data_IF_543849475922
#
_entry.id   IF_543849475922
#
_cell.length_a   1.000
_cell.length_b   1.000
_cell.length_c   1.000
_cell.angle_alpha   90.00
_cell.angle_beta   90.00
_cell.angle_gamma   90.00
#
_symmetry.space_group_name_H-M   'P 1'
#
loop_
_entity.id
_entity.type
_entity.pdbx_description
1 polymer ?
#
# COMPACT_ATOMS: atom_id res chain seq x y z
N UNK A 1 -30.86 39.59 15.85
CA UNK A 1 -31.04 39.71 14.30
C UNK A 1 -28.99 38.98 13.90
N UNK A 2 -28.24 39.60 14.61
CA UNK A 2 -27.09 39.84 14.59
C UNK A 2 -26.33 38.08 15.18
N UNK A 3 -27.00 38.04 16.06
CA UNK A 3 -26.69 36.55 16.54
C UNK A 3 -27.02 35.22 15.58
N UNK A 4 -28.16 35.24 15.09
CA UNK A 4 -28.63 34.26 14.11
C UNK A 4 -27.58 34.29 12.98
N UNK A 5 -26.83 35.35 12.73
CA UNK A 5 -26.17 34.96 11.58
C UNK A 5 -24.87 34.18 11.60
N UNK A 6 -24.51 34.49 12.58
CA UNK A 6 -23.21 33.45 12.96
C UNK A 6 -23.47 31.74 13.04
N UNK A 7 -24.56 31.78 13.49
CA UNK A 7 -25.39 30.18 13.37
C UNK A 7 -25.37 30.25 11.49
N UNK A 8 -25.90 30.54 11.12
CA UNK A 8 -26.30 30.74 9.31
C UNK A 8 -25.14 30.41 8.73
N UNK A 9 -23.81 31.09 9.52
CA UNK A 9 -22.80 31.20 8.48
C UNK A 9 -22.11 29.85 8.97
N UNK A 10 -22.21 29.30 10.09
CA UNK A 10 -21.90 28.29 10.85
C UNK A 10 -22.28 27.06 10.10
N UNK A 11 -23.76 26.82 9.23
CA UNK A 11 -24.50 26.09 8.99
C UNK A 11 -24.28 26.32 7.73
N UNK A 12 -24.10 27.25 6.79
CA UNK A 12 -23.12 27.17 5.36
C UNK A 12 -22.10 26.52 5.26
N UNK A 13 -21.06 26.81 5.96
CA UNK A 13 -19.56 26.21 5.98
C UNK A 13 -19.70 24.89 6.11
N UNK A 14 -20.13 24.60 7.08
CA UNK A 14 -20.62 22.90 7.99
C UNK A 14 -20.76 22.11 6.31
N UNK A 15 -22.19 22.40 5.79
CA UNK A 15 -22.40 21.96 4.64
C UNK A 15 -21.62 22.19 2.81
N UNK A 16 -21.28 23.48 3.03
CA UNK A 16 -19.63 23.00 1.79
C UNK A 16 -19.20 22.33 2.31
N UNK A 17 -18.01 22.39 3.20
CA UNK A 17 -16.91 21.62 3.62
C UNK A 17 -17.31 20.28 3.73
N UNK A 18 -18.28 20.10 3.90
CA UNK A 18 -19.36 18.46 4.07
C UNK A 18 -19.53 18.04 3.28
N UNK A 19 -19.93 18.36 2.58
CA UNK A 19 -21.29 18.33 1.61
C UNK A 19 -21.06 16.82 1.01
N UNK A 20 -19.53 16.19 0.83
CA UNK A 20 -19.37 14.93 -0.01
C UNK A 20 -19.69 13.53 1.15
N UNK A 21 -19.62 14.35 2.36
CA UNK A 21 -20.01 13.36 3.30
C UNK A 21 -21.50 13.50 4.03
N UNK A 22 -22.76 14.57 3.70
CA UNK A 22 -23.64 14.54 4.30
C UNK A 22 -24.55 14.23 3.25
N UNK A 23 -24.42 15.06 2.29
CA UNK A 23 -25.22 14.66 0.66
C UNK A 23 -24.68 13.34 -0.28
N UNK A 24 -23.37 13.23 -0.30
CA UNK A 24 -23.31 11.85 -1.62
C UNK A 24 -22.78 11.02 -0.16
N UNK A 25 -23.65 9.74 -1.09
CA UNK A 25 -22.70 8.46 -0.51
C UNK A 25 -21.96 8.19 -1.19
N UNK A 26 -20.43 8.19 -1.21
CA UNK A 26 -19.27 7.21 -1.81
C UNK A 26 -18.31 6.28 -0.98
N UNK A 27 -18.73 4.90 -1.79
CA UNK A 27 -18.44 3.87 -1.37
C UNK A 27 -16.77 3.70 -0.57
N UNK A 28 -15.87 5.15 -0.99
CA UNK A 28 -15.03 5.33 -0.25
C UNK A 28 -14.61 6.08 0.77
N UNK A 29 -16.14 6.24 1.49
CA UNK A 29 -15.97 6.52 2.62
C UNK A 29 -16.80 5.81 3.86
N UNK A 30 -17.12 4.50 3.33
CA UNK A 30 -17.83 3.40 4.05
C UNK A 30 -17.13 2.73 5.26
N UNK A 31 -15.85 3.71 6.60
CA UNK A 31 -15.29 3.45 7.18
C UNK A 31 -16.56 3.64 8.45
N UNK A 32 -15.95 2.63 9.72
CA UNK A 32 -16.45 2.62 10.75
C UNK A 32 -15.93 4.65 11.10
N UNK A 33 -14.95 5.00 11.19
CA UNK A 33 -14.61 6.18 11.34
C UNK A 33 -15.42 7.12 10.40
N UNK A 34 -15.58 7.29 9.33
CA UNK A 34 -16.65 8.23 8.96
C UNK A 34 -18.16 7.95 9.21
N UNK A 35 -18.64 6.74 9.15
CA UNK A 35 -20.19 6.72 9.92
C UNK A 35 -20.11 6.91 11.39
N UNK A 36 -19.43 7.38 12.11
CA UNK A 36 -19.47 8.02 13.56
C UNK A 36 -19.14 9.42 13.09
N UNK A 37 -18.27 10.15 12.02
CA UNK A 37 -18.15 11.34 11.63
C UNK A 37 -18.77 12.16 11.37
N UNK A 38 -20.33 10.88 10.45
CA UNK A 38 -21.31 11.51 9.85
C UNK A 38 -22.44 12.15 11.07
N UNK A 39 -22.55 10.99 11.83
CA UNK A 39 -23.40 11.04 12.75
C UNK A 39 -23.44 12.01 13.79
N UNK A 40 -21.89 12.65 13.75
CA UNK A 40 -21.40 13.55 14.77
C UNK A 40 -21.68 15.01 14.37
N UNK A 41 -21.51 15.17 12.80
CA UNK A 41 -22.20 16.08 11.82
C UNK A 41 -23.28 16.37 12.16
N UNK A 42 -24.06 15.28 11.93
CA UNK A 42 -25.81 15.70 11.96
C UNK A 42 -26.18 16.17 12.99
N UNK A 43 -25.52 16.08 14.15
CA UNK A 43 -25.69 16.19 15.33
C UNK A 43 -25.25 17.85 15.86
N UNK A 44 -23.94 18.33 14.76
CA UNK A 44 -23.38 19.58 14.66
C UNK A 44 -24.35 20.39 13.94
N UNK A 45 -25.22 20.05 13.27
CA UNK A 45 -26.71 20.94 12.09
C UNK A 45 -27.73 20.58 12.73
N UNK A 46 -27.81 20.09 14.14
CA UNK A 46 -29.39 20.07 14.47
C UNK A 46 -29.01 20.99 15.36
N UNK A 47 -27.82 21.12 16.38
CA UNK A 47 -27.37 22.15 17.08
C UNK A 47 -27.48 23.92 16.69
N UNK A 48 -26.76 23.63 15.19
CA UNK A 48 -26.49 25.06 14.84
C UNK A 48 -28.20 25.25 14.39
N UNK A 49 -29.17 24.87 14.11
CA UNK A 49 -30.20 24.73 13.81
C UNK A 49 -30.98 25.50 14.78
N UNK A 50 -31.17 25.06 15.45
CA UNK A 50 -31.83 25.23 17.23
C UNK A 50 -30.93 26.80 17.47
N UNK A 51 -29.67 26.72 17.57
CA UNK A 51 -28.98 28.14 17.57
C UNK A 51 -29.37 29.52 16.69
N UNK A 52 -29.86 29.30 15.64
CA UNK A 52 -30.30 30.07 14.95
C UNK A 52 -31.80 30.53 14.65
N UNK A 53 -31.89 29.58 15.72
CA UNK A 53 -33.61 29.42 15.72
C UNK A 53 -34.22 30.13 16.78
N UNK A 54 -33.28 30.62 18.31
CA UNK A 54 -33.02 30.64 19.51
C UNK A 54 -33.37 32.29 18.69
N UNK A 55 -32.33 32.74 18.52
CA UNK A 55 -31.92 34.50 17.93
C UNK A 55 -33.14 35.30 16.99
N UNK A 56 -34.04 33.82 16.47
CA UNK A 56 -34.85 34.67 15.95
C UNK A 56 -36.29 34.78 16.35
N UNK A 57 -36.74 33.40 17.09
CA UNK A 57 -38.20 33.36 18.50
C UNK A 57 -37.86 34.70 19.56
N UNK A 58 -36.51 35.07 20.13
CA UNK A 58 -35.99 35.92 20.78
C UNK A 58 -36.44 37.26 20.28
N UNK A 59 -36.50 37.62 18.93
CA UNK A 59 -36.29 38.51 18.15
C UNK A 59 -37.47 39.17 17.66
N UNK A 60 -38.73 37.93 17.48
CA UNK A 60 -39.70 37.80 17.45
C UNK A 60 -40.82 37.88 18.73
N UNK A 61 -40.33 37.83 19.79
CA UNK A 61 -40.92 37.38 21.20
C UNK A 61 -42.16 36.66 21.34
N UNK A 62 -41.41 35.20 21.08
CA UNK A 62 -42.66 34.22 21.02
C UNK A 62 -41.73 33.12 22.27
N UNK A 63 -41.80 33.48 23.60
CA UNK A 63 -41.69 32.82 24.95
C UNK A 63 -41.88 31.17 25.18
N UNK A 64 -42.92 30.59 24.33
CA UNK A 64 -43.73 29.44 24.34
C UNK A 64 -42.23 28.38 23.57
N UNK A 65 -42.16 28.93 22.23
CA UNK A 65 -41.40 28.93 21.23
C UNK A 65 -40.01 28.74 21.46
N UNK A 66 -39.62 30.06 22.14
CA UNK A 66 -38.01 30.11 23.23
C UNK A 66 -37.83 28.97 23.96
N UNK A 67 -38.73 28.66 24.70
CA UNK A 67 -38.50 27.70 25.62
C UNK A 67 -38.39 26.42 25.12
N UNK A 68 -39.06 25.63 24.18
CA UNK A 68 -38.87 24.69 23.88
C UNK A 68 -37.43 24.99 22.70
N UNK A 69 -37.68 25.56 21.90
CA UNK A 69 -36.47 25.46 21.31
C UNK A 69 -34.76 25.70 22.11
N UNK A 70 -34.79 26.41 23.10
CA UNK A 70 -33.94 26.25 24.18
C UNK A 70 -33.80 25.05 24.76
N UNK A 71 -34.88 24.06 25.12
CA UNK A 71 -35.22 22.69 25.63
C UNK A 71 -34.15 21.80 24.18
N UNK A 72 -34.75 22.06 22.99
CA UNK A 72 -33.70 21.21 21.81
C UNK A 72 -32.42 21.60 21.43
N UNK A 73 -31.97 23.26 21.99
CA UNK A 73 -30.63 23.46 22.09
C UNK A 73 -30.11 22.44 23.16
N UNK A 74 -30.50 22.36 24.25
CA UNK A 74 -29.57 21.49 25.40
C UNK A 74 -29.49 20.34 24.85
N UNK A 75 -30.79 19.27 23.91
CA UNK A 75 -30.59 17.83 23.84
C UNK A 75 -29.84 17.69 22.74
N UNK A 76 -29.88 18.44 21.97
CA UNK A 76 -28.83 18.63 20.74
C UNK A 76 -27.50 18.52 21.01
N UNK A 77 -27.17 19.80 21.87
CA UNK A 77 -25.51 19.68 22.43
C UNK A 77 -24.84 18.61 23.12
N UNK A 78 -26.49 17.63 24.08
CA UNK A 78 -25.85 16.48 24.62
C UNK A 78 -25.48 15.83 23.15
N UNK A 79 -26.25 15.23 22.12
CA UNK A 79 -26.06 14.60 20.96
C UNK A 79 -24.58 14.90 20.47
N UNK A 80 -24.43 16.12 20.08
CA UNK A 80 -23.23 16.56 20.01
C UNK A 80 -21.79 16.20 20.57
N UNK A 81 -22.07 16.40 22.32
CA UNK A 81 -21.05 15.35 22.82
C UNK A 81 -21.17 14.06 22.92
N UNK A 82 -21.95 13.09 22.68
CA UNK A 82 -22.14 11.61 22.41
C UNK A 82 -21.66 11.34 21.50
N UNK A 83 -21.96 12.31 20.28
CA UNK A 83 -21.73 11.53 19.00
C UNK A 83 -20.59 11.91 18.88
N UNK A 84 -19.64 13.17 19.54
CA UNK A 84 -18.02 13.74 18.77
C UNK A 84 -16.94 12.84 19.89
N UNK A 85 -17.76 12.05 21.11
CA UNK A 85 -17.16 10.68 21.66
C UNK A 85 -16.90 9.52 21.11
N UNK A 86 -17.58 8.97 20.20
CA UNK A 86 -18.44 8.42 19.38
C UNK A 86 -17.30 8.26 18.21
N UNK A 87 -16.85 9.52 17.61
CA UNK A 87 -16.28 9.38 16.57
C UNK A 87 -14.59 9.70 17.06
N UNK A 88 -14.45 10.14 18.39
CA UNK A 88 -12.96 10.49 19.02
C UNK A 88 -12.65 9.04 18.76
N UNK A 89 -13.26 8.37 19.68
CA UNK A 89 -12.80 6.86 19.74
C UNK A 89 -12.76 6.00 19.02
N UNK A 90 -13.51 5.81 17.88
CA UNK A 90 -13.27 5.30 16.14
C UNK A 90 -11.84 6.19 15.27
N UNK A 91 -11.54 7.12 15.67
CA UNK A 91 -10.27 8.22 14.88
C UNK A 91 -9.12 7.48 15.26
N UNK A 92 -8.96 7.13 16.94
CA UNK A 92 -7.84 7.11 17.43
C UNK A 92 -7.11 5.55 17.87
N UNK A 93 -8.46 4.94 17.35
CA UNK A 93 -8.20 3.11 17.50
C UNK A 93 -7.53 2.80 18.91
N UNK A 94 -7.44 3.26 19.77
CA UNK A 94 -6.69 3.71 21.42
C UNK A 94 -6.95 2.35 22.13
N UNK A 95 -6.43 1.90 22.88
CA UNK A 95 -6.79 0.70 23.64
C UNK A 95 -8.32 0.70 24.43
N UNK A 96 -8.51 -0.79 24.85
CA UNK A 96 -10.29 -1.15 25.29
C UNK A 96 -10.42 -0.24 26.66
N UNK A 97 -9.34 -0.09 27.51
CA UNK A 97 -10.23 0.61 28.78
C UNK A 97 -9.95 2.22 27.97
N UNK A 98 -9.32 2.82 27.75
CA UNK A 98 -9.55 4.60 27.40
C UNK A 98 -10.83 4.39 26.47
N UNK A 99 -11.01 3.76 25.38
CA UNK A 99 -12.36 3.85 25.07
C UNK A 99 -13.80 3.63 25.54
N UNK A 100 -13.53 2.81 26.40
CA UNK A 100 -14.86 2.22 27.56
C UNK A 100 -14.91 4.01 28.44
N UNK A 101 -13.61 4.50 29.45
CA UNK A 101 -13.99 5.25 30.27
C UNK A 101 -14.58 6.30 29.29
N UNK A 102 -13.80 7.16 27.91
CA UNK A 102 -14.00 8.13 26.94
C UNK A 102 -15.63 7.50 26.67
N UNK A 103 -16.38 6.52 26.49
CA UNK A 103 -17.81 6.45 25.47
C UNK A 103 -18.61 6.81 26.99
N UNK A 104 -17.99 5.95 28.02
CA UNK A 104 -18.80 6.21 29.38
C UNK A 104 -19.35 7.60 30.11
N UNK A 105 -17.93 8.42 30.30
CA UNK A 105 -18.10 9.78 30.50
C UNK A 105 -18.88 10.82 29.69
N UNK A 106 -18.55 10.46 28.20
CA UNK A 106 -19.45 11.15 27.43
C UNK A 106 -20.99 10.63 27.60
N UNK A 107 -21.47 9.34 27.67
CA UNK A 107 -22.69 9.10 27.48
C UNK A 107 -23.55 9.77 28.86
N UNK A 108 -22.61 9.52 30.09
CA UNK A 108 -23.15 9.64 31.56
C UNK A 108 -23.15 11.48 31.49
N UNK A 109 -22.15 12.50 30.73
CA UNK A 109 -22.77 13.49 30.23
C UNK A 109 -23.81 14.03 29.91
N UNK A 110 -24.11 13.39 28.54
CA UNK A 110 -25.07 13.62 27.61
C UNK A 110 -26.31 13.31 28.40
N UNK A 111 -26.44 11.89 29.29
CA UNK A 111 -27.66 11.76 29.58
C UNK A 111 -27.93 12.77 31.18
N UNK A 112 -26.90 13.18 31.53
CA UNK A 112 -27.19 14.28 32.99
C UNK A 112 -27.81 15.45 31.79
N UNK A 113 -27.53 15.94 31.09
CA UNK A 113 -27.92 16.91 30.40
C UNK A 113 -29.71 16.42 29.97
N UNK A 114 -29.48 15.64 29.24
CA UNK A 114 -31.11 14.71 28.50
C UNK A 114 -31.94 14.98 30.33
N UNK A 115 -31.37 14.28 31.26
CA UNK A 115 -32.18 14.68 32.45
C UNK A 115 -32.50 15.93 33.30
N UNK A 116 -31.67 16.81 33.16
CA UNK A 116 -31.70 18.35 33.77
C UNK A 116 -32.48 19.16 33.05
N UNK A 117 -32.68 18.46 30.85
CA UNK A 117 -33.19 19.07 30.55
C UNK A 117 -35.35 18.74 30.92
N UNK A 118 -35.08 17.65 31.04
CA UNK A 118 -36.46 17.06 31.62
C UNK A 118 -36.86 17.01 32.81
N UNK A 119 -36.18 18.05 34.06
CA UNK A 119 -36.46 18.16 35.23
C UNK A 119 -36.59 19.90 34.24
N UNK A 120 -36.26 20.66 33.66
CA UNK A 120 -36.00 22.04 33.56
C UNK A 120 -38.09 22.06 32.81
N UNK A 121 -38.47 21.51 32.35
CA UNK A 121 -40.12 21.43 31.89
C UNK A 121 -40.98 21.70 33.01
N UNK A 122 -40.44 21.25 34.05
CA UNK A 122 -40.99 21.30 35.14
C UNK A 122 -40.73 22.26 36.46
N UNK A 123 -39.60 22.09 36.71
CA UNK A 123 -38.74 22.96 37.50
C UNK A 123 -37.89 23.73 36.98
N UNK A 124 -37.61 25.01 37.49
CA UNK A 124 -36.44 25.76 36.24
C UNK A 124 -35.51 25.77 37.08
N UNK A 125 -34.12 24.95 36.37
CA UNK A 125 -32.98 24.28 36.61
C UNK A 125 -32.06 24.78 35.91
N UNK A 126 -32.40 24.33 34.31
CA UNK A 126 -30.89 25.11 33.34
C UNK A 126 -31.19 26.59 33.11
N UNK A 127 -32.61 27.02 32.71
CA UNK A 127 -32.82 28.01 32.26
C UNK A 127 -34.03 28.74 32.65
N UNK A 128 -34.59 29.86 32.64
CA UNK A 128 -35.82 30.29 32.33
C UNK A 128 -36.30 31.14 31.02
N UNK A 129 -37.20 31.25 30.65
CA UNK A 129 -37.49 32.69 29.70
C UNK A 129 -38.59 33.22 30.27
N UNK A 130 -38.83 34.61 30.69
CA UNK A 130 -39.83 35.37 30.94
C UNK A 130 -40.87 35.97 30.21
N UNK A 131 -42.28 36.34 30.13
CA UNK A 131 -43.10 37.01 29.82
C UNK A 131 -42.80 37.94 28.31
N UNK A 132 -41.61 38.05 28.68
CA UNK A 132 -40.96 39.23 27.55
C UNK A 132 -39.83 38.73 26.93
N UNK A 133 -40.04 37.37 26.38
CA UNK A 133 -39.24 36.11 26.06
C UNK A 133 -37.80 36.48 26.63
N UNK A 134 -37.17 37.03 27.40
CA UNK A 134 -35.71 36.86 27.93
C UNK A 134 -35.37 35.72 28.68
N UNK A 135 -34.48 35.12 28.06
CA UNK A 135 -33.72 34.27 28.49
C UNK A 135 -32.67 34.24 29.71
N UNK A 136 -33.44 33.65 31.02
CA UNK A 136 -32.03 33.38 31.91
C UNK A 136 -31.27 32.44 31.96
N UNK A 137 -29.97 32.86 32.62
CA UNK A 137 -29.33 31.46 32.85
C UNK A 137 -29.33 30.89 34.02
N UNK A 138 -29.74 29.49 34.57
CA UNK A 138 -29.60 29.20 35.73
C UNK A 138 -28.06 28.12 36.34
N UNK A 139 -28.15 28.14 37.17
CA UNK A 139 -26.95 26.97 38.00
C UNK A 139 -26.67 25.90 37.44
N UNK A 140 -28.01 25.09 36.73
CA UNK A 140 -27.71 23.85 36.29
C UNK A 140 -27.08 24.41 34.90
N UNK A 141 -27.25 25.15 34.25
CA UNK A 141 -26.27 25.70 32.70
C UNK A 141 -24.81 25.79 33.27
N UNK A 142 -24.84 26.55 34.16
CA UNK A 142 -23.15 26.64 34.70
C UNK A 142 -22.56 25.89 34.99
N UNK A 143 -23.12 24.43 35.66
CA UNK A 143 -22.49 23.33 35.82
C UNK A 143 -22.21 22.19 34.86
N UNK A 144 -23.46 22.50 33.93
CA UNK A 144 -23.36 21.41 32.19
C UNK A 144 -22.03 21.68 31.82
N UNK A 145 -21.90 23.68 31.40
CA UNK A 145 -21.10 23.69 31.05
C UNK A 145 -19.06 23.63 31.30
N UNK A 146 -19.32 23.69 32.61
CA UNK A 146 -18.29 23.84 33.53
C UNK A 146 -17.92 21.86 33.24
N UNK A 147 -18.86 21.19 33.38
CA UNK A 147 -18.40 19.81 33.41
C UNK A 147 -18.14 19.42 32.05
N UNK A 148 -18.47 19.87 30.57
CA UNK A 148 -18.44 19.30 29.50
C UNK A 148 -16.56 20.30 29.12
N UNK A 149 -16.64 21.95 29.73
CA UNK A 149 -15.24 22.32 29.63
C UNK A 149 -14.16 21.22 29.49
N UNK A 150 -14.35 20.99 31.07
CA UNK A 150 -13.33 19.91 31.80
C UNK A 150 -13.09 18.60 31.24
N UNK A 151 -14.54 17.97 30.74
CA UNK A 151 -14.08 16.75 30.01
C UNK A 151 -13.13 17.24 28.33
N UNK A 152 -13.59 18.18 27.82
CA UNK A 152 -12.45 18.68 26.84
C UNK A 152 -10.96 19.24 27.54
N UNK A 153 -10.56 19.26 28.54
CA UNK A 153 -9.42 19.75 28.70
C UNK A 153 -8.68 18.28 29.35
N UNK A 154 -9.38 17.39 29.79
CA UNK A 154 -9.09 16.33 30.03
C UNK A 154 -8.75 15.45 28.69
N UNK A 155 -9.48 15.22 27.84
CA UNK A 155 -9.64 15.18 26.58
C UNK A 155 -8.07 15.21 25.97
N UNK A 156 -8.05 16.54 26.08
CA UNK A 156 -6.70 17.07 25.31
C UNK A 156 -5.58 16.91 26.26
N UNK A 157 -5.30 16.97 27.29
CA UNK A 157 -4.24 16.61 28.12
C UNK A 157 -4.13 14.61 27.74
N UNK A 158 -5.19 13.88 28.06
CA UNK A 158 -4.74 12.73 27.93
C UNK A 158 -3.85 12.36 26.39
N UNK A 159 -4.82 13.36 25.07
CA UNK A 159 -4.06 12.85 23.76
C UNK A 159 -2.66 13.17 24.01
N UNK A 160 -2.28 14.23 24.55
CA UNK A 160 -1.21 14.64 24.33
C UNK A 160 -0.11 14.06 25.25
N UNK A 161 -0.55 14.16 26.52
CA UNK A 161 0.39 12.18 27.47
C UNK A 161 0.82 10.94 26.61
N UNK A 162 -0.63 10.68 25.84
CA UNK A 162 -0.11 9.35 24.74
C UNK A 162 0.62 9.75 23.60
N UNK A 163 0.52 10.68 23.42
CA UNK A 163 1.70 11.36 22.22
C UNK A 163 3.07 11.05 22.43
N UNK A 164 3.50 11.14 23.54
CA UNK A 164 4.68 11.12 24.67
C UNK A 164 5.23 10.04 24.57
N UNK A 165 4.56 9.33 24.90
CA UNK A 165 4.58 7.49 25.69
C UNK A 165 4.94 6.61 24.67
N UNK A 166 4.65 6.81 23.40
CA UNK A 166 5.04 5.52 22.56
C UNK A 166 5.80 6.09 21.19
N UNK A 167 6.33 5.03 20.57
CA UNK A 167 7.03 5.51 19.22
C UNK A 167 5.73 4.85 18.03
N UNK A 168 4.53 6.14 18.06
CA UNK A 168 3.79 5.74 17.30
C UNK A 168 3.75 5.37 15.83
N UNK A 169 3.60 5.12 14.95
CA UNK A 169 3.61 5.27 13.83
C UNK A 169 2.86 6.64 13.15
N UNK A 170 3.90 7.82 12.79
CA UNK A 170 3.33 9.14 12.18
C UNK A 170 1.92 9.52 11.96
N UNK A 171 1.18 8.55 11.49
CA UNK A 171 -0.17 9.38 11.24
C UNK A 171 -0.97 9.13 12.52
N UNK A 172 -0.66 8.21 13.43
CA UNK A 172 -1.89 8.06 14.85
C UNK A 172 -1.00 9.63 15.65
N UNK A 173 0.24 9.56 15.63
CA UNK A 173 0.92 10.77 15.85
C UNK A 173 0.00 12.24 15.23
N UNK A 174 -0.11 12.65 14.64
CA UNK A 174 -1.08 13.47 13.66
C UNK A 174 -2.50 13.54 14.30
N UNK A 175 -3.19 12.60 14.52
CA UNK A 175 -4.18 12.21 14.98
C UNK A 175 -4.50 12.60 16.16
N UNK A 176 -3.51 12.49 17.05
CA UNK A 176 -3.29 12.85 18.58
C UNK A 176 -3.33 14.36 18.36
N UNK A 177 -2.59 14.89 17.49
CA UNK A 177 -2.31 16.55 17.63
C UNK A 177 -3.61 16.83 17.13
N UNK A 178 -4.12 16.57 16.33
CA UNK A 178 -5.50 16.92 15.80
C UNK A 178 -6.66 17.60 17.01
N UNK A 179 -7.06 15.97 17.67
CA UNK A 179 -7.75 15.94 18.33
C UNK A 179 -7.42 16.68 19.78
N UNK A 180 -6.10 17.06 20.00
CA UNK A 180 -5.86 17.84 21.03
C UNK A 180 -6.32 19.43 20.66
N UNK A 181 -5.62 19.61 19.47
CA UNK A 181 -6.13 21.11 19.20
C UNK A 181 -7.70 21.35 18.96
N UNK A 182 -8.28 20.08 18.63
CA UNK A 182 -9.64 20.48 18.55
C UNK A 182 -11.07 20.45 19.73
N UNK A 183 -10.04 20.06 20.89
CA UNK A 183 -10.31 19.39 22.29
C UNK A 183 -9.97 20.87 23.39
N UNK A 184 -9.28 21.88 22.32
CA UNK A 184 -8.43 22.82 23.44
C UNK A 184 -9.30 23.99 22.80
N UNK A 185 -9.47 24.25 21.47
CA UNK A 185 -10.30 25.28 20.73
C UNK A 185 -11.62 25.09 21.77
N UNK A 186 -12.32 23.57 21.89
CA UNK A 186 -13.66 23.84 22.39
C UNK A 186 -13.71 24.43 23.68
N UNK A 187 -12.72 23.54 24.63
CA UNK A 187 -12.44 24.13 25.86
C UNK A 187 -12.18 25.60 25.88
N UNK A 188 -11.67 26.49 25.12
CA UNK A 188 -11.62 27.73 25.53
C UNK A 188 -12.60 28.69 25.15
N UNK A 189 -13.43 28.20 23.94
CA UNK A 189 -14.37 28.59 23.80
C UNK A 189 -16.20 28.34 24.53
N UNK A 190 -15.85 27.41 25.34
CA UNK A 190 -16.80 27.17 26.39
C UNK A 190 -16.53 27.85 27.80
N UNK A 191 -15.13 27.97 27.95
CA UNK A 191 -14.61 28.62 29.30
C UNK A 191 -15.51 30.38 28.88
N UNK A 192 -14.98 31.15 28.06
CA UNK A 192 -15.61 32.18 27.30
C UNK A 192 -17.19 32.34 27.39
N UNK A 193 -18.06 30.99 27.14
CA UNK A 193 -19.81 30.59 26.60
C UNK A 193 -20.11 30.90 28.05
N UNK A 194 -19.13 30.71 29.41
CA UNK A 194 -19.73 30.76 30.61
C UNK A 194 -19.69 32.21 30.78
N UNK A 195 -19.29 32.78 30.64
CA UNK A 195 -18.90 34.09 31.08
C UNK A 195 -19.83 35.37 30.21
N UNK A 196 -20.42 34.85 28.87
CA UNK A 196 -21.16 34.92 27.59
C UNK A 196 -22.19 34.86 27.56
N UNK A 197 -23.51 34.44 28.10
CA UNK A 197 -24.44 33.43 27.74
C UNK A 197 -25.30 34.14 26.38
N UNK A 198 -25.31 34.92 26.33
CA UNK A 198 -26.15 35.65 25.07
C UNK A 198 -25.23 35.66 23.39
N UNK A 199 -24.01 35.31 23.91
CA UNK A 199 -23.09 34.94 22.42
C UNK A 199 -22.84 33.81 21.97
N UNK A 200 -22.81 33.73 20.25
CA UNK A 200 -22.98 32.13 19.88
C UNK A 200 -21.48 31.72 20.26
N UNK A 201 -21.25 31.90 21.02
CA UNK A 201 -18.87 31.18 21.20
C UNK A 201 -19.16 30.11 21.09
N UNK A 202 -20.58 29.23 21.75
CA UNK A 202 -20.40 28.12 21.54
C UNK A 202 -20.42 27.44 20.02
N UNK A 203 -21.12 28.28 19.15
CA UNK A 203 -21.42 27.57 17.69
C UNK A 203 -20.02 28.24 16.60
N UNK A 204 -19.38 28.94 17.38
CA UNK A 204 -17.93 29.78 16.91
C UNK A 204 -16.82 28.55 17.28
N UNK A 205 -16.97 28.01 18.34
CA UNK A 205 -15.93 27.07 18.90
C UNK A 205 -16.29 25.66 18.16
N UNK A 206 -17.50 25.64 18.11
CA UNK A 206 -17.79 24.12 17.25
C UNK A 206 -17.79 24.11 15.52
N UNK A 207 -17.87 25.55 14.93
CA UNK A 207 -17.77 25.65 13.95
C UNK A 207 -15.88 25.65 13.26
N UNK A 208 -14.98 26.35 14.03
CA UNK A 208 -13.34 25.61 13.99
C UNK A 208 -12.91 24.78 14.00
N UNK A 209 -13.92 24.04 15.75
CA UNK A 209 -13.46 22.32 15.29
C UNK A 209 -14.04 21.42 14.50
N UNK A 210 -14.81 21.73 13.92
CA UNK A 210 -15.35 21.08 12.45
C UNK A 210 -14.51 21.12 11.85
N UNK A 211 -14.31 22.84 11.05
CA UNK A 211 -13.27 23.05 10.09
C UNK A 211 -11.60 22.15 10.16
N UNK A 212 -10.71 22.37 11.36
CA UNK A 212 -9.99 21.53 11.64
C UNK A 212 -9.66 20.15 11.66
N UNK A 213 -11.14 19.75 12.23
CA UNK A 213 -11.41 17.80 11.92
C UNK A 213 -11.46 17.38 10.32
N UNK A 214 -12.10 18.10 9.61
CA UNK A 214 -12.05 17.82 8.28
C UNK A 214 -10.83 18.07 7.67
N UNK A 215 -10.43 19.12 7.54
CA UNK A 215 -9.05 19.25 6.94
C UNK A 215 -7.66 18.20 7.40
N UNK A 216 -7.67 17.23 9.09
CA UNK A 216 -7.30 16.44 9.02
C UNK A 216 -7.99 15.15 8.32
N UNK A 217 -8.83 15.11 8.44
CA UNK A 217 -9.63 13.26 8.19
C UNK A 217 -9.39 13.18 6.79
N UNK A 218 -9.53 14.54 5.50
CA UNK A 218 -9.53 14.69 4.73
C UNK A 218 -7.72 14.56 4.58
N UNK A 219 -6.78 14.81 4.57
CA UNK A 219 -5.75 14.70 4.88
C UNK A 219 -5.49 13.08 4.63
N UNK A 220 -5.71 12.30 6.05
CA UNK A 220 -5.94 10.88 6.33
C UNK A 220 -6.07 10.38 4.77
N UNK A 221 -7.09 10.74 4.46
CA UNK A 221 -7.84 9.97 2.96
C UNK A 221 -7.16 10.22 2.05
N UNK A 222 -6.58 10.91 1.55
CA UNK A 222 -5.77 11.85 0.58
C UNK A 222 -4.57 10.90 0.67
N UNK A 223 -3.66 10.53 1.99
CA UNK A 223 -2.53 9.91 1.83
C UNK A 223 -2.91 8.50 1.84
N UNK A 224 -4.22 7.57 1.77
CA UNK A 224 -4.00 6.44 2.25
C UNK A 224 -4.71 5.85 0.64
N UNK A 225 -5.47 6.89 -0.07
CA UNK A 225 -5.91 6.79 -1.13
C UNK A 225 -4.27 6.88 -2.32
N UNK A 226 -3.49 7.79 -2.10
CA UNK A 226 -1.94 7.88 -2.86
C UNK A 226 -1.22 6.77 -2.41
N UNK A 227 -0.91 6.68 -1.28
CA UNK A 227 -0.19 5.27 -1.00
C UNK A 227 -0.93 3.95 -1.80
N UNK A 228 -2.35 3.48 -1.48
CA UNK A 228 -2.53 2.40 -2.54
C UNK A 228 -2.31 2.64 -3.85
N UNK A 229 -2.37 3.84 -4.37
CA UNK A 229 -2.04 4.06 -5.62
C UNK A 229 -0.68 3.98 -6.30
N UNK A 230 -0.09 4.12 -5.48
CA UNK A 230 1.32 3.92 -5.61
C UNK A 230 1.98 2.42 -5.53
N UNK A 231 1.19 1.67 -4.37
CA UNK A 231 1.73 0.41 -4.64
C UNK A 231 1.21 -0.56 -5.43
N UNK A 232 0.37 0.14 -6.39
CA UNK A 232 -0.33 -0.39 -7.37
C UNK A 232 0.51 -0.53 -8.67
N UNK A 233 0.74 1.10 -8.45
CA UNK A 233 1.88 1.22 -9.75
C UNK A 233 3.28 0.92 -9.46
N UNK A 234 3.11 0.49 -8.31
CA UNK A 234 5.10 -0.30 -8.22
C UNK A 234 5.10 -1.88 -8.56
N UNK A 235 3.59 -2.56 -8.41
CA UNK A 235 3.58 -3.78 -8.41
C UNK A 235 2.98 -3.78 -10.46
N UNK A 236 2.73 -2.99 -10.76
CA UNK A 236 2.14 -2.99 -12.01
C UNK A 236 3.67 -2.80 -12.98
N UNK A 237 4.40 -1.43 -12.31
CA UNK A 237 6.02 -1.60 -12.74
C UNK A 237 6.86 -2.50 -12.57
N UNK A 238 6.88 -3.31 -11.58
CA UNK A 238 7.93 -4.45 -10.99
C UNK A 238 7.33 -5.71 -12.81
N UNK A 239 5.66 -5.96 -12.90
CA UNK A 239 5.53 -6.62 -13.54
C UNK A 239 5.57 -6.10 -14.87
N UNK A 240 5.16 -5.06 -15.16
CA UNK A 240 6.09 -4.64 -16.66
C UNK A 240 7.84 -4.71 -17.01
N UNK A 241 8.69 -4.70 -16.28
CA UNK A 241 9.82 -4.49 -16.27
C UNK A 241 9.91 -6.16 -16.38
N UNK A 242 9.33 -7.41 -15.31
CA UNK A 242 9.84 -8.75 -15.34
C UNK A 242 9.67 -9.09 -17.19
N UNK A 243 8.26 -8.85 -17.54
CA UNK A 243 7.71 -9.01 -18.73
C UNK A 243 9.30 -8.39 -19.57
N UNK A 244 9.47 -7.33 -19.84
CA UNK A 244 10.65 -6.60 -20.82
C UNK A 244 11.77 -7.26 -20.19
N UNK A 245 12.03 -8.27 -19.13
CA UNK A 245 13.69 -8.89 -19.48
C UNK A 245 13.38 -10.15 -19.77
N UNK A 246 11.78 -10.69 -20.17
CA UNK A 246 11.55 -12.25 -20.59
C UNK A 246 11.46 -11.83 -22.20
N UNK A 247 10.87 -11.22 -22.38
CA UNK A 247 10.88 -10.44 -23.84
C UNK A 247 12.22 -10.45 -24.69
N UNK A 248 12.98 -9.50 -23.97
CA UNK A 248 14.40 -9.38 -24.33
C UNK A 248 15.58 -10.62 -23.99
N UNK A 249 14.93 -11.56 -23.46
CA UNK A 249 16.05 -12.83 -23.71
C UNK A 249 15.98 -13.71 -24.71
N UNK A 250 17.75 -14.00 -24.96
CA UNK A 250 17.70 -14.47 -25.73
C UNK A 250 16.78 -15.85 -26.10
N UNK A 251 16.76 -16.23 -27.24
CA UNK A 251 16.29 -17.63 -27.87
C UNK A 251 14.75 -17.67 -27.51
N UNK A 252 13.86 -18.61 -27.50
CA UNK A 252 12.51 -19.03 -27.05
C UNK A 252 12.35 -19.38 -25.86
N UNK A 253 11.76 -18.77 -24.89
CA UNK A 253 11.42 -18.82 -23.35
C UNK A 253 9.68 -18.99 -23.03
N UNK A 254 9.80 -20.06 -22.02
CA UNK A 254 8.60 -20.77 -21.29
C UNK A 254 8.34 -21.20 -20.26
N UNK A 255 7.38 -21.34 -19.25
CA UNK A 255 7.42 -21.95 -18.33
C UNK A 255 5.57 -22.16 -17.97
N UNK A 256 5.84 -23.55 -17.52
CA UNK A 256 4.72 -24.24 -17.34
C UNK A 256 4.03 -25.07 -16.06
N UNK A 257 3.00 -25.09 -15.33
CA UNK A 257 2.81 -25.53 -14.42
C UNK A 257 3.51 -27.05 -14.68
N UNK A 258 3.70 -27.81 -13.68
CA UNK A 258 3.79 -29.39 -13.71
C UNK A 258 3.25 -30.31 -13.91
N UNK A 259 2.01 -30.27 -12.95
CA UNK A 259 0.77 -31.02 -12.53
C UNK A 259 -0.27 -30.45 -13.81
N UNK A 260 -0.48 -29.76 -14.33
CA UNK A 260 -1.38 -29.22 -15.17
C UNK A 260 -1.20 -29.13 -16.59
N UNK A 261 0.12 -29.08 -16.66
CA UNK A 261 0.68 -28.47 -18.13
C UNK A 261 0.15 -27.42 -18.64
N UNK A 262 -0.48 -26.80 -18.30
CA UNK A 262 -0.98 -25.07 -18.38
C UNK A 262 0.33 -23.84 -18.26
N UNK A 263 0.61 -23.41 -19.15
CA UNK A 263 1.62 -22.34 -19.78
C UNK A 263 1.60 -21.26 -18.85
N UNK A 264 2.47 -20.75 -17.99
CA UNK A 264 2.59 -19.81 -16.80
C UNK A 264 2.65 -18.76 -17.17
N UNK A 265 4.05 -18.61 -18.03
CA UNK A 265 4.51 -17.60 -19.04
C UNK A 265 5.44 -17.54 -20.57
N UNK A 266 5.70 -16.97 -21.22
CA UNK A 266 6.39 -16.87 -22.09
C UNK A 266 6.88 -15.80 -23.09
N UNK A 267 8.12 -15.74 -23.49
CA UNK A 267 8.35 -14.64 -24.22
C UNK A 267 7.92 -14.31 -25.74
N UNK A 268 7.94 -13.22 -26.07
CA UNK A 268 7.21 -13.20 -27.72
C UNK A 268 7.73 -13.66 -28.95
N UNK A 269 9.33 -14.06 -28.70
CA UNK A 269 10.15 -15.01 -29.39
C UNK A 269 9.27 -16.68 -29.33
N UNK A 270 8.85 -16.83 -28.30
CA UNK A 270 8.16 -18.22 -28.01
C UNK A 270 6.83 -17.91 -28.82
N UNK A 271 6.28 -17.32 -28.78
CA UNK A 271 5.07 -16.98 -29.31
C UNK A 271 5.10 -17.10 -30.90
N UNK A 272 5.61 -16.25 -31.11
CA UNK A 272 5.80 -16.01 -32.52
C UNK A 272 6.68 -17.95 -33.21
N UNK A 273 6.66 -18.36 -32.89
CA UNK A 273 7.62 -19.47 -33.45
C UNK A 273 6.65 -20.86 -33.13
N UNK A 274 5.90 -20.60 -32.27
CA UNK A 274 4.53 -21.77 -32.45
C UNK A 274 3.65 -20.70 -33.16
N UNK A 275 3.69 -19.58 -34.13
CA UNK A 275 2.50 -19.25 -34.89
C UNK A 275 1.29 -18.61 -33.89
N UNK A 276 1.22 -18.38 -32.89
CA UNK A 276 0.65 -17.72 -32.22
C UNK A 276 -0.17 -16.35 -32.54
N UNK A 277 -1.08 -16.18 -32.54
CA UNK A 277 -1.50 -14.79 -32.99
C UNK A 277 -2.39 -14.13 -31.95
N UNK A 278 -0.86 -12.71 -31.51
CA UNK A 278 -0.91 -12.13 -30.59
C UNK A 278 -0.12 -12.02 -29.65
N UNK A 279 0.16 -10.94 -28.83
CA UNK A 279 1.16 -10.84 -27.81
C UNK A 279 1.16 -12.58 -26.93
N UNK A 280 2.45 -12.77 -26.54
CA UNK A 280 2.75 -14.02 -25.88
C UNK A 280 1.82 -14.11 -24.51
N UNK A 281 1.45 -12.93 -23.32
CA UNK A 281 0.47 -13.36 -22.36
C UNK A 281 -1.45 -13.99 -23.05
N UNK A 282 -1.35 -13.95 -24.14
CA UNK A 282 -2.27 -14.91 -24.54
C UNK A 282 -2.16 -16.01 -24.75
N UNK A 283 -1.04 -16.30 -24.53
CA UNK A 283 -0.79 -18.12 -24.45
C UNK A 283 -1.30 -18.77 -22.85
N UNK A 284 -0.49 -17.54 -21.93
CA UNK A 284 -0.88 -17.86 -20.72
C UNK A 284 -2.38 -18.63 -20.17
N UNK A 285 -2.29 -19.85 -19.71
CA UNK A 285 -3.37 -20.41 -19.28
C UNK A 285 -4.07 -21.19 -20.56
N UNK A 286 -3.43 -21.58 -21.68
CA UNK A 286 -3.28 -22.84 -22.51
C UNK A 286 -2.62 -23.94 -21.75
N UNK A 287 -2.77 -24.87 -22.87
CA UNK A 287 -2.04 -26.44 -22.72
C UNK A 287 -1.27 -26.49 -24.16
N UNK A 288 -0.29 -27.66 -24.43
CA UNK A 288 0.09 -28.20 -24.98
C UNK A 288 -0.53 -28.47 -26.53
N UNK A 289 -1.49 -28.99 -25.85
CA UNK A 289 -3.05 -30.01 -27.07
C UNK A 289 -3.90 -28.65 -27.51
N UNK A 290 -3.53 -27.78 -26.49
CA UNK A 290 -4.36 -26.49 -27.44
C UNK A 290 -3.65 -25.36 -28.61
N UNK A 291 -2.19 -25.81 -28.48
CA UNK A 291 -1.25 -25.03 -29.02
C UNK A 291 -0.95 -25.85 -30.74
N UNK A 292 -0.59 -27.33 -30.25
CA UNK A 292 0.07 -27.98 -31.20
C UNK A 292 -1.15 -29.07 -31.72
N UNK A 293 -0.43 -29.92 -32.85
CA UNK A 293 -0.98 -31.05 -33.47
C UNK A 293 -0.86 -32.27 -32.30
N UNK A 294 -1.83 -33.33 -32.31
CA UNK A 294 -1.94 -33.90 -31.18
C UNK A 294 -0.45 -35.15 -31.04
N UNK A 295 0.79 -35.05 -32.14
CA UNK A 295 1.81 -35.49 -32.35
C UNK A 295 2.64 -35.02 -31.66
N UNK A 296 2.88 -33.64 -32.06
CA UNK A 296 3.40 -32.85 -31.35
C UNK A 296 3.65 -32.23 -29.70
N UNK A 297 2.39 -32.36 -29.29
CA UNK A 297 1.92 -32.15 -27.86
C UNK A 297 2.29 -33.39 -27.26
N UNK A 298 2.15 -34.95 -27.69
CA UNK A 298 2.53 -35.66 -27.09
C UNK A 298 3.89 -36.10 -26.92
N UNK A 299 4.79 -35.52 -27.97
CA UNK A 299 6.53 -35.56 -27.81
C UNK A 299 6.87 -34.33 -26.59
N UNK A 300 5.92 -33.19 -26.87
CA UNK A 300 6.51 -32.08 -25.49
C UNK A 300 6.30 -32.87 -24.22
N UNK A 301 5.05 -33.53 -23.97
CA UNK A 301 4.75 -33.89 -23.06
C UNK A 301 5.92 -34.95 -22.33
N UNK A 302 6.29 -36.03 -22.94
CA UNK A 302 7.16 -36.62 -22.82
C UNK A 302 8.27 -36.16 -22.79
N UNK A 303 8.93 -34.94 -23.29
CA UNK A 303 10.29 -34.25 -23.26
C UNK A 303 9.69 -33.77 -21.51
N UNK A 304 9.01 -33.26 -21.30
CA UNK A 304 8.41 -32.51 -20.38
C UNK A 304 8.80 -33.67 -19.03
N UNK A 305 7.98 -34.74 -18.93
CA UNK A 305 8.20 -35.96 -18.18
C UNK A 305 9.58 -36.47 -17.77
N UNK A 306 10.55 -36.20 -18.59
CA UNK A 306 11.92 -36.64 -18.76
C UNK A 306 12.48 -35.59 -17.68
N UNK A 307 12.28 -34.32 -18.02
CA UNK A 307 12.59 -33.06 -17.35
C UNK A 307 12.18 -33.56 -16.01
N UNK A 308 10.97 -33.46 -15.56
CA UNK A 308 10.56 -33.40 -13.99
C UNK A 308 11.40 -34.87 -13.43
N UNK A 309 11.76 -35.76 -14.06
CA UNK A 309 12.65 -37.19 -13.65
C UNK A 309 13.51 -37.18 -13.27
N UNK A 310 14.13 -35.93 -13.91
CA UNK A 310 15.69 -35.81 -13.80
C UNK A 310 16.24 -34.41 -12.39
N UNK A 311 17.17 -34.49 -11.64
CA UNK A 311 17.43 -33.48 -11.31
C UNK A 311 18.78 -32.65 -11.75
N UNK A 312 19.01 -32.82 -12.93
CA UNK A 312 19.80 -31.97 -13.62
C UNK A 312 19.10 -31.52 -14.70
N UNK A 313 19.68 -30.49 -15.68
CA UNK A 313 18.82 -29.30 -16.74
C UNK A 313 19.02 -30.52 -17.92
N UNK A 314 17.33 -30.96 -18.25
CA UNK A 314 17.27 -31.82 -19.77
C UNK A 314 17.75 -30.84 -20.62
N UNK A 315 19.05 -31.42 -21.48
CA UNK A 315 19.42 -30.90 -23.14
C UNK A 315 19.29 -31.80 -24.14
N UNK A 316 19.01 -31.86 -25.21
CA UNK A 316 18.85 -31.96 -26.30
C UNK A 316 18.95 -30.93 -27.84
N UNK A 317 18.75 -31.44 -28.48
CA UNK A 317 18.90 -30.88 -29.75
C UNK A 317 18.03 -31.98 -31.04
N UNK A 318 16.89 -30.10 -31.66
CA UNK A 318 16.31 -30.74 -32.36
C UNK A 318 16.25 -30.28 -33.63
N UNK A 319 15.69 -30.85 -34.38
CA UNK A 319 15.68 -29.87 -36.08
C UNK A 319 14.13 -28.78 -36.10
N UNK A 320 14.02 -27.65 -35.88
CA UNK A 320 13.16 -26.69 -36.08
C UNK A 320 13.30 -26.16 -37.35
N UNK A 321 12.44 -25.08 -37.54
CA UNK A 321 11.99 -24.29 -38.33
C UNK A 321 11.78 -22.52 -37.98
N UNK A 322 12.34 -22.03 -38.67
CA UNK A 322 12.33 -20.40 -38.15
C UNK A 322 10.78 -20.10 -38.82
N UNK A 323 10.65 -18.78 -38.04
CA UNK A 323 9.16 -18.51 -38.77
C UNK A 323 8.91 -18.13 -40.32
N UNK A 324 9.87 -18.44 -41.28
CA UNK A 324 10.25 -17.96 -42.69
C UNK A 324 10.05 -19.99 -43.37
N UNK A 325 10.26 -20.60 -42.42
CA UNK A 325 10.27 -21.95 -43.01
C UNK A 325 12.19 -22.15 -42.74
N UNK A 326 12.79 -21.65 -42.67
CA UNK A 326 14.15 -22.37 -42.95
C UNK A 326 14.57 -23.29 -42.23
N UNK A 327 15.37 -24.41 -42.21
CA UNK A 327 15.75 -25.00 -41.23
C UNK A 327 16.78 -24.45 -40.58
N UNK A 328 16.19 -24.88 -39.11
CA UNK A 328 17.75 -24.61 -37.74
C UNK A 328 17.37 -25.75 -36.69
N UNK A 329 18.83 -25.30 -36.33
CA UNK A 329 19.25 -26.23 -35.11
C UNK A 329 19.13 -25.78 -33.80
N UNK A 330 17.93 -26.31 -33.08
CA UNK A 330 17.75 -25.84 -31.93
C UNK A 330 18.65 -26.40 -30.57
N UNK A 331 19.02 -25.85 -29.85
CA UNK A 331 19.33 -26.68 -28.34
C UNK A 331 18.46 -25.91 -27.38
N UNK A 332 17.65 -27.37 -26.97
CA UNK A 332 16.62 -27.06 -26.14
C UNK A 332 16.72 -27.88 -24.77
N UNK A 333 16.62 -26.82 -23.73
CA UNK A 333 16.71 -27.14 -22.34
C UNK A 333 15.50 -27.01 -21.59
N UNK A 334 14.92 -27.84 -20.82
CA UNK A 334 14.02 -28.14 -19.86
C UNK A 334 14.42 -28.26 -18.77
N UNK A 335 14.18 -27.63 -17.57
CA UNK A 335 14.15 -28.09 -16.20
C UNK A 335 13.20 -27.61 -15.55
N UNK A 336 13.02 -28.47 -13.97
CA UNK A 336 12.28 -28.39 -12.92
C UNK A 336 12.46 -27.20 -12.14
N UNK A 337 11.71 -26.30 -11.28
CA UNK A 337 12.24 -25.71 -10.52
C UNK A 337 10.97 -25.46 -9.63
N UNK A 338 10.71 -25.13 -8.72
CA UNK A 338 9.90 -24.80 -7.87
C UNK A 338 9.67 -23.27 -7.72
N UNK A 339 8.50 -22.38 -7.68
CA UNK A 339 7.90 -21.24 -8.26
C UNK A 339 7.71 -20.77 -6.25
N UNK A 340 7.57 -19.41 -5.95
CA UNK A 340 7.30 -18.92 -4.92
C UNK A 340 6.21 -19.51 -3.71
N UNK A 341 5.14 -20.71 -4.34
CA UNK A 341 4.02 -20.90 -3.39
C UNK A 341 4.50 -22.62 -3.54
N UNK A 342 5.51 -23.07 -3.98
CA UNK A 342 5.89 -24.24 -4.15
C UNK A 342 5.82 -25.22 -4.71
N UNK A 343 4.85 -24.49 -6.04
CA UNK A 343 4.25 -25.37 -7.07
C UNK A 343 6.00 -26.17 -8.29
N UNK A 344 5.23 -27.13 -8.34
CA UNK A 344 6.85 -27.70 -9.23
C UNK A 344 6.31 -26.86 -10.54
N UNK A 345 7.04 -26.50 -11.25
CA UNK A 345 7.19 -25.70 -12.23
C UNK A 345 8.39 -26.02 -13.82
N UNK A 346 8.01 -26.42 -14.80
CA UNK A 346 9.09 -26.55 -16.02
C UNK A 346 9.33 -24.87 -16.80
N UNK A 347 10.90 -24.68 -16.53
CA UNK A 347 11.14 -23.98 -17.50
C UNK A 347 11.91 -24.22 -18.64
N UNK A 348 11.21 -24.28 -20.37
CA UNK A 348 11.93 -24.35 -21.40
C UNK A 348 12.63 -23.07 -21.74
N UNK A 349 13.68 -23.67 -22.43
CA UNK A 349 14.56 -22.25 -23.20
C UNK A 349 14.87 -23.19 -24.46
N UNK A 350 14.79 -22.44 -25.39
CA UNK A 350 15.21 -23.00 -27.17
C UNK A 350 16.18 -21.96 -27.64
N UNK A 351 17.22 -22.33 -27.92
CA UNK A 351 18.12 -21.49 -28.68
C UNK A 351 18.74 -21.84 -30.07
N UNK A 352 18.72 -21.20 -30.83
CA UNK A 352 19.09 -21.11 -32.60
C UNK A 352 20.88 -21.79 -32.14
N UNK A 353 21.15 -22.97 -32.60
CA UNK A 353 22.83 -22.92 -32.35
C UNK A 353 23.48 -23.58 -33.72
N UNK A 354 22.30 -23.15 -34.89
CA UNK A 354 23.08 -23.54 -36.48
C UNK A 354 24.27 -23.06 -36.88
N UNK A 355 24.61 -21.57 -37.00
CA UNK A 355 26.06 -21.13 -36.89
C UNK A 355 26.97 -21.72 -35.89
N UNK A 356 27.07 -22.33 -34.98
CA UNK A 356 27.58 -22.67 -34.00
C UNK A 356 28.19 -24.03 -34.15
N UNK A 357 27.37 -24.76 -34.75
CA UNK A 357 27.34 -26.15 -34.86
C UNK A 357 27.82 -26.30 -36.26
N UNK A 358 27.72 -25.41 -37.24
CA UNK A 358 28.61 -25.57 -38.80
C UNK A 358 29.77 -24.87 -38.48
N UNK A 359 30.29 -23.88 -37.65
CA UNK A 359 31.55 -23.65 -37.32
C UNK A 359 32.08 -24.63 -36.49
N UNK A 360 31.16 -25.36 -35.34
CA UNK A 360 32.26 -26.69 -34.70
C UNK A 360 32.63 -27.90 -35.68
N UNK A 361 31.58 -28.04 -36.68
CA UNK A 361 31.83 -29.35 -37.64
C UNK A 361 32.65 -28.99 -37.99
N UNK A 362 33.54 -28.03 -38.63
CA UNK A 362 34.79 -27.13 -39.35
C UNK A 362 36.02 -27.43 -38.20
N UNK A 363 35.27 -27.62 -37.00
CA UNK A 363 36.83 -27.45 -35.99
C UNK A 363 37.48 -28.84 -35.43
N UNK A 364 36.39 -29.60 -35.38
CA UNK A 364 36.26 -31.47 -34.84
C UNK A 364 37.48 -32.22 -35.25
N UNK A 365 38.30 -32.36 -33.57
CA UNK A 365 39.31 -33.59 -33.22
C UNK A 365 39.04 -34.02 -32.15
N UNK A 366 38.47 -33.57 -31.27
CA UNK A 366 38.42 -33.97 -29.78
C UNK A 366 36.79 -34.02 -29.10
N UNK A 367 36.31 -35.23 -29.45
CA UNK A 367 34.97 -34.92 -29.25
C UNK A 367 34.01 -35.57 -27.47
N UNK A 368 34.85 -36.07 -26.69
CA UNK A 368 34.41 -36.62 -25.61
C UNK A 368 34.63 -35.80 -24.09
N UNK A 369 35.50 -34.46 -23.76
CA UNK A 369 35.89 -33.92 -23.06
C UNK A 369 34.61 -32.16 -22.96
N UNK A 370 34.14 -32.28 -24.95
CA UNK A 370 33.80 -30.94 -25.16
C UNK A 370 31.75 -31.34 -24.69
N UNK A 371 31.77 -32.50 -24.69
CA UNK A 371 30.16 -32.87 -24.50
C UNK A 371 29.53 -32.73 -22.91
N UNK A 372 30.59 -33.20 -22.12
CA UNK A 372 30.46 -33.06 -20.68
C UNK A 372 30.42 -31.32 -20.45
N UNK A 373 31.19 -30.69 -20.76
CA UNK A 373 31.27 -29.37 -20.51
C UNK A 373 29.76 -28.43 -21.29
N UNK A 374 29.46 -29.02 -22.20
CA UNK A 374 28.64 -28.28 -23.19
C UNK A 374 27.03 -27.98 -22.04
N UNK A 375 26.71 -29.04 -21.49
CA UNK A 375 25.34 -29.24 -20.92
C UNK A 375 25.27 -27.83 -20.00
N UNK A 376 25.98 -27.87 -19.17
CA UNK A 376 25.97 -27.12 -17.78
C UNK A 376 26.13 -25.97 -18.36
N UNK A 377 27.45 -25.38 -19.13
CA UNK A 377 27.75 -24.26 -19.62
C UNK A 377 27.12 -23.39 -20.32
N UNK A 378 25.87 -23.95 -21.18
CA UNK A 378 24.87 -22.79 -21.82
C UNK A 378 23.97 -22.35 -21.44
N UNK A 379 23.04 -22.35 -20.45
CA UNK A 379 22.25 -22.12 -20.00
C UNK A 379 22.77 -20.80 -19.31
N UNK A 380 23.84 -21.17 -18.53
CA UNK A 380 24.62 -19.95 -17.92
C UNK A 380 25.34 -19.22 -18.72
N UNK A 381 25.67 -19.36 -19.85
CA UNK A 381 26.29 -18.22 -21.07
C UNK A 381 24.76 -17.60 -21.46
N UNK A 382 23.88 -18.08 -21.24
CA UNK A 382 22.90 -16.66 -21.66
C UNK A 382 21.83 -16.10 -20.51
N UNK A 383 21.68 -16.94 -19.31
CA UNK A 383 21.73 -16.02 -18.23
C UNK A 383 22.87 -15.19 -18.02
N UNK A 384 23.98 -15.37 -18.01
CA UNK A 384 25.27 -14.48 -17.81
C UNK A 384 24.72 -13.37 -19.06
N UNK A 385 24.57 -13.54 -20.49
CA UNK A 385 24.68 -12.65 -21.18
C UNK A 385 23.02 -11.29 -20.89
N UNK A 386 22.13 -12.32 -20.11
CA UNK A 386 21.18 -11.34 -19.94
C UNK A 386 21.64 -10.67 -18.65
N UNK A 387 22.26 -11.18 -17.65
CA UNK A 387 22.94 -10.21 -16.55
C UNK A 387 24.07 -9.27 -17.02
N UNK A 388 24.84 -9.39 -17.90
CA UNK A 388 25.84 -8.72 -18.55
C UNK A 388 25.62 -7.23 -19.14
N UNK A 389 24.43 -7.12 -19.03
CA UNK A 389 24.23 -5.16 -18.93
C UNK A 389 24.87 -4.60 -17.98
N UNK A 390 25.69 -3.85 -18.02
CA UNK A 390 26.14 -3.48 -16.80
C UNK A 390 27.62 -3.75 -16.48
N UNK A 391 28.20 -4.80 -16.75
CA UNK A 391 29.33 -5.70 -15.85
C UNK A 391 30.12 -5.43 -17.44
N UNK A 392 31.25 -5.43 -16.69
CA UNK A 392 32.70 -5.78 -17.79
C UNK A 392 33.23 -7.69 -18.45
N UNK A 393 33.09 -8.20 -17.23
CA UNK A 393 33.87 -9.07 -17.18
C UNK A 393 33.04 -9.99 -16.30
N UNK A 394 32.55 -11.43 -16.06
CA UNK A 394 31.86 -11.86 -15.59
C UNK A 394 32.78 -13.91 -15.20
N UNK A 395 32.74 -13.79 -14.21
CA UNK A 395 33.40 -15.48 -13.54
C UNK A 395 32.16 -15.97 -13.30
N UNK A 396 32.24 -17.45 -13.85
CA UNK A 396 31.83 -18.51 -13.46
C UNK A 396 33.06 -19.22 -12.68
N UNK A 397 32.36 -19.76 -11.13
CA UNK A 397 33.21 -20.47 -10.67
C UNK A 397 32.32 -21.79 -10.03
N UNK A 398 33.15 -22.71 -9.88
CA UNK A 398 32.78 -23.89 -9.38
C UNK A 398 33.44 -23.66 -7.70
N UNK A 399 32.28 -23.27 -7.05
CA UNK A 399 32.68 -23.35 -5.46
C UNK A 399 33.16 -24.52 -4.91
N UNK A 400 32.92 -25.52 -5.13
CA UNK A 400 33.94 -26.87 -4.70
C UNK A 400 35.00 -26.74 -5.08
N UNK A 401 35.14 -27.03 -6.39
CA UNK A 401 36.29 -27.63 -6.94
C UNK A 401 37.30 -26.30 -7.58
N UNK A 402 36.63 -24.59 -7.09
CA UNK A 402 38.00 -23.41 -7.36
C UNK A 402 37.60 -23.45 -9.21
N UNK A 403 37.26 -24.52 -10.03
CA UNK A 403 37.30 -23.86 -11.45
C UNK A 403 36.31 -22.90 -11.91
N UNK A 404 36.99 -22.13 -13.13
CA UNK A 404 36.62 -21.02 -13.16
C UNK A 404 36.23 -21.00 -14.83
N UNK A 405 35.51 -20.24 -15.22
CA UNK A 405 35.26 -19.58 -16.73
C UNK A 405 35.23 -17.86 -16.95
N UNK A 406 36.01 -16.95 -17.01
CA UNK A 406 35.75 -15.89 -17.11
C UNK A 406 35.33 -15.82 -18.72
N UNK A 407 34.32 -14.78 -18.91
CA UNK A 407 33.54 -14.16 -19.65
C UNK A 407 33.70 -12.48 -19.71
N UNK A 408 34.11 -12.02 -21.18
CA UNK A 408 33.94 -10.70 -20.84
C UNK A 408 32.78 -10.06 -22.10
N UNK A 409 32.70 -8.97 -21.90
CA UNK A 409 31.34 -8.47 -22.74
C UNK A 409 32.11 -7.81 -23.85
N UNK A 410 31.80 -7.98 -24.87
CA UNK A 410 31.64 -7.36 -26.36
C UNK A 410 30.95 -6.05 -26.30
N UNK A 411 31.27 -4.86 -25.92
CA UNK A 411 30.35 -3.58 -26.03
C UNK A 411 29.47 -3.34 -26.76
N UNK A 412 30.50 -3.91 -28.04
CA UNK A 412 30.02 -3.42 -29.20
C UNK A 412 28.79 -4.53 -30.16
N UNK A 413 28.73 -5.55 -29.89
CA UNK A 413 27.86 -7.10 -29.97
C UNK A 413 26.75 -6.99 -29.33
N UNK A 414 27.34 -6.85 -27.97
CA UNK A 414 26.55 -7.63 -26.85
C UNK A 414 26.97 -9.05 -26.38
N UNK A 415 27.88 -9.49 -27.18
CA UNK A 415 28.06 -11.04 -26.85
C UNK A 415 29.22 -11.19 -25.94
N UNK A 416 29.17 -12.32 -25.41
CA UNK A 416 29.80 -12.88 -24.07
C UNK A 416 30.81 -13.41 -25.20
N UNK A 417 32.09 -13.42 -25.08
CA UNK A 417 33.56 -14.33 -25.51
C UNK A 417 33.82 -14.69 -23.85
N UNK A 418 34.16 -15.79 -24.01
CA UNK A 418 35.08 -16.73 -23.26
C UNK A 418 36.59 -16.02 -23.58
N UNK A 419 37.20 -15.60 -22.49
CA UNK A 419 38.48 -15.15 -22.60
C UNK A 419 39.71 -16.16 -22.05
N UNK A 420 39.23 -16.82 -20.63
CA UNK A 420 40.38 -17.51 -20.09
C UNK A 420 39.24 -18.51 -19.12
N UNK A 421 40.02 -19.78 -19.52
CA UNK A 421 39.20 -21.11 -18.27
C UNK A 421 40.65 -20.93 -17.13
N UNK A 422 40.43 -21.27 -15.55
CA UNK A 422 41.64 -21.40 -14.77
C UNK A 422 40.34 -22.69 -13.49
N UNK A 423 41.77 -23.21 -13.25
CA UNK A 423 41.44 -24.86 -12.16
C UNK A 423 41.35 -23.72 -10.45
N UNK A 424 41.82 -22.48 -10.29
CA UNK A 424 41.58 -22.04 -9.30
C UNK A 424 41.40 -20.01 -9.43
N UNK A 425 39.62 -20.14 -8.82
CA UNK A 425 39.60 -18.74 -9.15
C UNK A 425 40.05 -17.66 -7.87
N UNK A 426 40.49 -18.15 -6.50
CA UNK A 426 40.48 -17.42 -5.95
C UNK A 426 42.30 -16.91 -5.58
N UNK A 427 43.00 -17.95 -6.38
CA UNK A 427 44.07 -17.87 -6.35
C UNK A 427 44.48 -16.89 -7.48
N UNK A 428 43.70 -17.10 -8.64
CA UNK A 428 43.93 -16.31 -9.86
C UNK A 428 43.33 -15.03 -9.41
N UNK A 429 42.44 -14.66 -8.95
CA UNK A 429 41.85 -13.52 -8.38
C UNK A 429 42.89 -12.74 -7.29
N UNK A 430 43.36 -13.50 -6.55
CA UNK A 430 44.04 -12.42 -5.57
C UNK A 430 45.61 -12.00 -6.46
N UNK A 431 46.00 -12.80 -7.40
CA UNK A 431 47.16 -12.21 -8.35
C UNK A 431 46.87 -10.89 -8.66
N UNK A 432 45.61 -11.09 -10.01
CA UNK A 432 45.14 -9.77 -10.57
C UNK A 432 44.60 -8.90 -9.17
N UNK A 433 44.00 -8.78 -8.30
CA UNK A 433 43.85 -7.78 -7.34
C UNK A 433 45.10 -7.36 -6.75
N UNK A 434 46.66 -7.91 -7.02
CA UNK A 434 47.44 -7.29 -6.69
C UNK A 434 48.45 -6.49 -7.84
N UNK A 435 47.80 -7.03 -8.84
CA UNK A 435 48.28 -6.29 -10.49
C UNK A 435 47.55 -5.29 -10.83
N UNK A 436 46.11 -5.06 -10.48
CA UNK A 436 45.04 -4.35 -10.86
C UNK A 436 44.73 -3.34 -10.08
N UNK A 437 44.45 -3.89 -9.04
CA UNK A 437 43.48 -2.93 -7.81
C UNK A 437 44.69 -1.61 -7.28
N UNK A 438 44.84 -0.46 -6.84
CA UNK A 438 45.40 -0.08 -6.45
C UNK A 438 45.95 -0.11 -4.91
N UNK A 439 47.10 -0.15 -4.55
CA UNK A 439 48.00 -0.40 -3.51
C UNK A 439 46.99 -0.14 -1.98
N UNK A 440 46.55 0.89 -1.64
CA UNK A 440 45.97 1.01 -0.52
C UNK A 440 44.61 0.47 -0.48
N UNK A 441 44.08 0.10 -1.79
CA UNK A 441 42.69 -0.90 -1.53
C UNK A 441 42.70 -2.57 -1.43
N UNK A 442 44.02 -2.62 -1.50
CA UNK A 442 44.53 -4.11 -1.94
C UNK A 442 44.17 -5.27 -0.58
N UNK A 443 44.55 -4.80 0.32
CA UNK A 443 43.81 -5.44 1.67
C UNK A 443 42.50 -5.64 1.94
N UNK A 444 42.04 -4.63 1.76
CA UNK A 444 40.26 -4.78 1.57
C UNK A 444 39.78 -5.57 0.44
N UNK A 445 40.68 -5.12 -0.76
CA UNK A 445 39.38 -6.01 -1.66
C UNK A 445 39.69 -7.70 -1.65
N UNK A 446 41.03 -8.30 -1.21
CA UNK A 446 41.56 -9.43 -1.19
C UNK A 446 40.84 -9.88 0.63
N UNK A 447 40.42 -9.33 1.58
CA UNK A 447 39.89 -9.81 2.59
C UNK A 447 37.97 -9.83 1.74
N UNK A 448 37.79 -9.07 0.89
CA UNK A 448 36.09 -8.96 0.56
C UNK A 448 36.18 -10.63 -0.58
N UNK A 449 37.22 -11.12 -0.86
CA UNK A 449 37.23 -11.87 -2.18
C UNK A 449 37.92 -13.08 -1.51
N UNK A 450 37.92 -12.83 -0.45
CA UNK A 450 38.09 -14.47 0.67
C UNK A 450 36.90 -15.30 0.24
N UNK A 451 37.12 -16.72 0.38
CA UNK A 451 36.20 -17.54 -0.38
C UNK A 451 35.10 -17.72 1.03
N UNK A 452 35.83 -17.80 2.19
CA UNK A 452 34.66 -17.36 3.56
C UNK A 452 33.45 -16.52 3.59
N UNK A 453 34.06 -15.31 3.02
CA UNK A 453 33.32 -14.22 3.07
C UNK A 453 32.82 -14.21 2.36
N UNK A 454 32.92 -14.43 1.10
CA UNK A 454 32.20 -14.43 -0.27
C UNK A 454 31.19 -15.38 -0.80
N UNK A 455 31.26 -15.86 -0.07
CA UNK A 455 30.03 -17.66 0.09
C UNK A 455 29.01 -17.34 1.34
N UNK A 456 29.45 -16.81 2.36
CA UNK A 456 28.47 -16.66 3.32
C UNK A 456 27.88 -15.46 3.49
#
# INVERSE_FOLDING_TARGET
>A
MYYSLIGVLAIIVLLIENSDILLKRDVAFDSRVWRSYRRFLFAVLAYYVTDVLWGLLESLRLPELLFVDTTAFFLSMAACVAFWVQFMVAYLDGGARFRQICRAGGLLLALLVVALSAVNVFTPVLFTVDEAARYTPLGGRHAVFALQTTMFIWVSIFTILQRKGKTQPGKLHQRYRTLSFVSLIMAAFLLLQLQAPYLPIYTIGTMLSTCRLKASVLADASLEFTRQKAEAARVEGVRKALRSLLDHMPGMAFTKDAETGVYLACNQAYADYVHHEGPARTMVGKTDADLFDEKAASQIARDDQIALSMDEPYVFFEDGTDGDGHPQQLQTTRLKYLDSDGRTCILGMSIDVTDQVRIERESAMNREAYERARSAGMIFNHIAQALARGYSDLYYVNVESGEYIEYSVDFVSGRLREITRGKDFFSSAAEDIRRFVHPEDQDRVLKAMDRTDLLA
#
